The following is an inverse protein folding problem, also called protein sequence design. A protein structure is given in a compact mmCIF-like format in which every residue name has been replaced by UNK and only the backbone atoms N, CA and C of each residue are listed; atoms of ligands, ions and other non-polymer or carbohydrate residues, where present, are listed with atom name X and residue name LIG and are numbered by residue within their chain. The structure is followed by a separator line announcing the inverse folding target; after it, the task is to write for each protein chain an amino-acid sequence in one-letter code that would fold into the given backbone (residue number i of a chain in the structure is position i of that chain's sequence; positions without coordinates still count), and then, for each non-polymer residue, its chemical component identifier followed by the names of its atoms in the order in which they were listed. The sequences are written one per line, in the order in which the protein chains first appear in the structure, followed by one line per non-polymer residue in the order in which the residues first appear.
data_IF_642022133070
#
_entry.id   IF_642022133070
#
_cell.length_a   1.000
_cell.length_b   1.000
_cell.length_c   1.000
_cell.angle_alpha   90.00
_cell.angle_beta   90.00
_cell.angle_gamma   90.00
#
_symmetry.space_group_name_H-M   'P 1'
#
loop_
_entity.id
_entity.type
_entity.pdbx_description
1 polymer ?
#
# COMPACT_ATOMS: atom_id res chain seq x y z
N UNK A 1 7.41 23.59 0.06
CA UNK A 1 6.92 23.20 -0.87
C UNK A 1 8.41 23.29 -1.80
N UNK A 2 9.15 22.62 -1.83
CA UNK A 2 10.28 22.41 -2.10
C UNK A 2 9.70 22.08 -3.81
N UNK A 3 11.28 21.97 -5.11
CA UNK A 3 11.69 21.68 -6.21
C UNK A 3 10.96 19.91 -6.48
N UNK A 4 10.37 19.10 -7.15
CA UNK A 4 9.35 18.13 -7.31
C UNK A 4 10.52 17.17 -7.40
N UNK A 5 11.88 16.97 -7.90
CA UNK A 5 13.18 16.09 -8.23
C UNK A 5 13.64 15.89 -7.09
N UNK A 6 14.18 16.68 -6.03
CA UNK A 6 14.40 16.17 -5.23
C UNK A 6 13.74 15.77 -3.59
N UNK A 7 12.33 16.16 -3.75
CA UNK A 7 11.33 15.19 -3.31
C UNK A 7 10.92 13.63 -3.20
N UNK A 8 10.87 13.47 -4.60
CA UNK A 8 10.55 12.27 -4.97
C UNK A 8 11.97 11.74 -5.03
N UNK A 9 13.38 12.02 -5.11
CA UNK A 9 14.52 11.33 -4.63
C UNK A 9 14.65 10.91 -3.15
N UNK A 10 14.41 11.76 -2.30
CA UNK A 10 13.87 11.38 -0.88
C UNK A 10 13.20 10.24 -0.73
N UNK A 11 11.76 9.94 -1.71
CA UNK A 11 10.67 9.37 -1.17
C UNK A 11 11.42 7.72 -1.87
N UNK A 12 11.99 8.01 -2.85
CA UNK A 12 13.17 6.30 -3.43
C UNK A 12 14.21 6.24 -2.76
N UNK A 13 14.61 7.05 -1.78
CA UNK A 13 15.38 6.71 -0.96
C UNK A 13 15.02 5.79 0.51
N UNK A 14 14.06 6.66 0.70
CA UNK A 14 13.20 6.14 1.93
C UNK A 14 12.66 4.77 1.10
N UNK A 15 12.24 4.46 -0.20
CA UNK A 15 11.91 3.07 -0.01
C UNK A 15 13.08 1.99 -0.23
N UNK A 16 13.52 2.62 -0.95
CA UNK A 16 15.26 1.56 -0.59
C UNK A 16 15.52 1.07 0.44
N UNK A 17 15.84 2.24 1.81
CA UNK A 17 16.08 2.31 3.08
C UNK A 17 14.94 1.01 3.53
N UNK A 18 13.39 1.03 3.59
CA UNK A 18 13.09 0.30 3.86
C UNK A 18 12.98 -1.52 3.39
N UNK A 19 13.17 -1.11 2.09
CA UNK A 19 13.07 -2.63 1.32
C UNK A 19 14.57 -3.25 1.57
N UNK A 20 15.64 -2.77 1.71
CA UNK A 20 16.97 -3.27 1.54
C UNK A 20 17.77 -3.10 2.63
N UNK A 21 17.28 -2.36 3.74
CA UNK A 21 17.79 -2.38 5.52
C UNK A 21 16.67 -2.71 6.51
N UNK A 22 15.74 -1.91 6.43
CA UNK A 22 15.26 -1.99 7.40
C UNK A 22 13.94 -3.82 7.08
N UNK A 23 13.32 -4.19 6.15
CA UNK A 23 12.89 -5.28 6.14
C UNK A 23 13.45 -6.66 6.54
N UNK A 24 15.23 -7.09 5.46
CA UNK A 24 15.82 -7.99 5.82
C UNK A 24 16.02 -7.56 7.44
N UNK A 25 16.26 -6.63 8.13
CA UNK A 25 16.34 -6.63 9.44
C UNK A 25 15.60 -7.17 10.04
N UNK A 26 14.06 -6.33 10.05
CA UNK A 26 13.06 -7.40 10.93
C UNK A 26 12.51 -8.90 10.76
N UNK A 27 12.99 -8.80 9.80
CA UNK A 27 12.83 -10.91 9.11
C UNK A 27 13.87 -11.48 9.58
N UNK A 28 15.07 -10.70 9.93
CA UNK A 28 16.64 -11.65 10.78
C UNK A 28 16.10 -11.56 12.33
N UNK A 29 15.38 -10.55 12.53
CA UNK A 29 14.85 -10.42 14.33
C UNK A 29 13.91 -11.51 14.56
N UNK A 30 13.03 -11.32 13.63
CA UNK A 30 12.04 -12.39 13.54
C UNK A 30 12.61 -13.87 13.98
N UNK A 31 13.45 -14.25 12.62
CA UNK A 31 13.72 -15.33 12.82
C UNK A 31 14.38 -15.97 14.04
N UNK A 32 15.05 -15.31 14.84
CA UNK A 32 15.92 -15.37 16.11
C UNK A 32 14.93 -16.15 16.77
N UNK A 33 13.35 -15.84 16.95
CA UNK A 33 12.11 -15.99 17.53
C UNK A 33 12.20 -17.38 17.94
N UNK A 34 12.59 -18.34 16.46
CA UNK A 34 11.91 -19.47 16.39
C UNK A 34 12.02 -19.64 14.77
N UNK A 35 11.78 -21.39 14.32
CA UNK A 35 11.51 -21.66 12.99
C UNK A 35 10.26 -21.12 12.60
N UNK A 36 9.29 -20.76 13.67
CA UNK A 36 7.82 -20.56 12.85
C UNK A 36 7.64 -19.32 12.64
N UNK A 37 8.67 -18.33 12.63
CA UNK A 37 8.80 -17.26 12.35
C UNK A 37 9.02 -17.10 10.84
N UNK A 38 9.32 -17.31 10.22
CA UNK A 38 9.75 -17.48 8.90
C UNK A 38 9.39 -16.85 7.97
N UNK A 39 8.23 -16.06 7.71
CA UNK A 39 7.18 -15.53 7.03
C UNK A 39 7.76 -14.51 6.58
N UNK A 40 6.74 -13.97 5.21
CA UNK A 40 7.35 -12.43 4.48
C UNK A 40 6.38 -11.55 5.44
N UNK A 41 6.83 -10.30 5.30
CA UNK A 41 6.12 -9.04 6.43
C UNK A 41 4.70 -8.66 5.40
N UNK A 42 4.36 -8.33 6.23
CA UNK A 42 2.92 -7.64 5.97
C UNK A 42 3.10 -6.13 6.10
N UNK A 43 3.18 -5.24 5.57
CA UNK A 43 3.36 -3.65 4.99
C UNK A 43 1.72 -3.07 5.56
N UNK A 44 1.99 -2.02 6.73
CA UNK A 44 0.54 -1.21 6.58
C UNK A 44 0.78 0.67 6.90
N UNK A 45 -0.49 1.14 6.85
CA UNK A 45 -0.23 2.39 7.04
C UNK A 45 -1.99 3.25 6.98
N UNK A 46 -1.64 3.89 7.34
CA UNK A 46 -2.89 5.03 7.20
C UNK A 46 -2.33 6.28 6.64
N UNK A 47 -3.71 7.25 5.54
CA UNK A 47 -3.64 8.03 4.84
C UNK A 47 -2.28 8.09 3.56
N UNK A 48 -1.02 9.27 4.08
CA UNK A 48 -0.13 8.86 3.20
C UNK A 48 0.76 7.77 3.24
N UNK A 49 0.77 6.65 4.20
CA UNK A 49 1.20 5.67 4.87
C UNK A 49 0.39 4.53 4.47
N UNK A 50 -0.45 4.66 4.06
CA UNK A 50 -1.39 3.66 3.18
C UNK A 50 -1.16 3.80 1.57
N UNK A 51 -0.70 4.75 1.16
CA UNK A 51 -0.23 4.99 -0.78
C UNK A 51 1.18 4.61 -0.22
N UNK A 52 2.27 4.50 0.51
CA UNK A 52 3.45 4.07 1.05
C UNK A 52 3.47 2.71 0.70
N UNK A 53 2.87 2.03 1.77
CA UNK A 53 2.18 0.50 2.26
C UNK A 53 2.06 -0.33 0.88
N UNK A 54 1.20 0.69 -0.17
CA UNK A 54 0.72 -0.02 -1.27
C UNK A 54 1.64 -0.42 -2.52
N UNK A 55 2.75 0.80 -2.25
CA UNK A 55 3.60 1.24 -3.51
C UNK A 55 4.54 0.02 -2.70
N UNK A 56 5.03 -0.18 -1.67
CA UNK A 56 6.01 -1.07 -1.27
C UNK A 56 5.66 -2.70 -1.71
N UNK A 57 4.42 -2.86 -1.25
CA UNK A 57 3.91 -4.33 -1.82
C UNK A 57 3.83 -4.07 -3.37
N UNK A 58 3.64 -3.11 -3.93
CA UNK A 58 2.93 -3.54 -5.47
C UNK A 58 4.35 -3.65 -6.12
N UNK A 59 5.28 -2.62 -5.86
CA UNK A 59 7.26 -3.12 -6.21
C UNK A 59 7.54 -4.10 -5.69
N UNK A 60 7.40 -4.84 -4.09
CA UNK A 60 8.37 -5.80 -4.04
C UNK A 60 7.28 -6.79 -3.24
N UNK A 61 6.81 -7.60 -4.06
CA UNK A 61 6.00 -8.45 -3.73
C UNK A 61 6.55 -10.01 -3.32
N UNK A 62 7.80 -9.87 -3.37
CA UNK A 62 8.93 -10.90 -3.08
C UNK A 62 9.38 -10.79 -1.54
N UNK A 63 9.25 -9.48 -0.80
CA UNK A 63 9.45 -9.36 0.25
C UNK A 63 8.33 -9.28 1.08
N UNK A 64 7.41 -8.30 0.41
CA UNK A 64 6.05 -8.30 1.67
C UNK A 64 4.66 -9.64 1.14
N UNK A 65 4.06 -9.89 2.06
CA UNK A 65 3.18 -10.91 1.79
C UNK A 65 1.24 -10.10 1.80
N UNK A 66 1.78 -9.07 1.85
CA UNK A 66 0.57 -8.20 1.36
C UNK A 66 0.59 -6.82 1.96
N UNK A 67 -0.44 -5.86 2.26
CA UNK A 67 -1.02 -4.76 2.84
C UNK A 67 -2.19 -4.44 3.24
N UNK A 68 -2.40 -3.73 4.21
CA UNK A 68 -3.39 -3.30 5.04
C UNK A 68 -3.14 -1.48 5.07
N UNK A 69 -4.03 -0.92 3.98
CA UNK A 69 -3.84 0.36 3.58
C UNK A 69 -5.31 0.90 3.89
N UNK A 70 -5.42 2.37 4.67
CA UNK A 70 -6.55 2.74 5.14
C UNK A 70 -6.53 4.32 5.02
N UNK A 71 -7.17 4.23 3.92
CA UNK A 71 -7.30 6.09 3.43
C UNK A 71 -6.58 6.15 2.89
N UNK A 72 -6.04 5.80 1.30
CA UNK A 72 -4.82 5.88 0.86
C UNK A 72 -4.87 6.94 0.00
N UNK A 73 -3.55 7.35 -0.55
CA UNK A 73 -3.71 7.99 -1.90
C UNK A 73 -2.62 7.12 -3.07
N UNK A 74 -3.08 6.93 -3.88
CA UNK A 74 -2.35 5.94 -5.15
C UNK A 74 -2.00 6.66 -6.07
N UNK A 75 -2.04 7.84 -6.11
CA UNK A 75 -2.00 8.78 -7.48
C UNK A 75 -0.70 10.09 -7.29
N UNK A 76 0.50 10.22 -7.67
CA UNK A 76 1.29 11.34 -6.89
C UNK A 76 0.93 12.34 -8.02
N UNK A 77 -0.22 12.80 -8.68
CA UNK A 77 -0.33 14.17 -8.48
C UNK A 77 -0.49 15.05 -7.92
N UNK A 78 -1.53 14.47 -6.86
CA UNK A 78 -1.56 15.78 -5.81
C UNK A 78 -0.22 16.20 -5.07
N UNK A 79 0.75 15.42 -4.65
CA UNK A 79 2.20 15.84 -4.02
C UNK A 79 3.35 16.57 -5.11
N UNK A 80 3.00 16.53 -6.63
CA UNK A 80 3.83 17.10 -7.63
C UNK A 80 3.17 17.54 -8.26
N UNK A 81 2.10 18.22 -8.58
CA UNK A 81 1.22 19.29 -9.00
C UNK A 81 1.70 19.39 -10.58
N UNK A 82 1.11 17.87 -11.42
CA UNK A 82 1.54 17.33 -12.78
C UNK A 82 3.00 17.69 -13.15
N UNK A 83 3.66 17.37 -11.89
CA UNK A 83 4.82 17.32 -12.49
C UNK A 83 5.37 15.52 -12.51
N UNK A 84 5.53 15.19 -13.42
CA UNK A 84 5.88 13.34 -13.71
C UNK A 84 7.32 13.42 -13.96
N UNK A 85 8.05 12.28 -13.71
CA UNK A 85 9.57 11.74 -13.97
C UNK A 85 9.48 10.39 -13.70
N UNK A 86 10.31 9.40 -13.84
CA UNK A 86 10.71 8.36 -13.83
C UNK A 86 10.44 7.56 -12.47
N UNK A 87 10.77 8.57 -11.41
CA UNK A 87 10.81 8.46 -10.36
C UNK A 87 9.16 8.57 -9.72
N UNK A 88 8.90 9.50 -9.91
CA UNK A 88 7.13 9.93 -9.28
C UNK A 88 6.52 8.73 -10.06
N UNK A 89 6.93 8.43 -11.49
CA UNK A 89 6.26 7.31 -12.07
C UNK A 89 5.78 6.05 -11.27
N UNK A 90 7.59 5.89 -10.85
CA UNK A 90 7.43 4.68 -10.12
C UNK A 90 6.69 4.43 -8.25
N UNK A 91 7.00 5.91 -8.04
CA UNK A 91 6.06 5.83 -6.94
C UNK A 91 4.47 5.91 -6.78
N UNK A 92 4.01 5.74 -8.05
CA UNK A 92 2.48 6.22 -8.23
C UNK A 92 1.99 5.46 -8.69
N UNK A 93 1.12 4.13 -7.90
CA UNK A 93 0.38 3.01 -8.12
C UNK A 93 -0.55 2.71 -9.35
N UNK A 94 -1.26 3.65 -9.33
CA UNK A 94 -2.56 3.92 -10.34
C UNK A 94 -2.18 4.45 -11.82
N UNK A 95 -0.50 4.76 -11.93
CA UNK A 95 0.26 5.28 -13.30
C UNK A 95 0.72 4.26 -13.47
N UNK A 96 1.75 3.55 -13.32
CA UNK A 96 2.45 1.85 -13.36
C UNK A 96 1.57 1.22 -13.34
N UNK A 97 0.68 0.54 -12.40
CA UNK A 97 -0.20 -0.35 -12.31
C UNK A 97 -1.10 -0.38 -13.85
N UNK A 98 -1.41 0.79 -14.49
CA UNK A 98 -2.28 1.42 -15.79
C UNK A 98 -0.83 0.26 -17.46
N UNK A 99 -0.34 0.21 -16.73
CA UNK A 99 0.91 -0.36 -17.64
C UNK A 99 1.90 -1.45 -17.63
N UNK A 100 1.03 -2.12 -16.34
CA UNK A 100 1.76 -3.45 -15.56
C UNK A 100 0.87 -4.71 -16.58
N UNK A 101 2.47 -5.43 -17.19
CA UNK A 101 2.63 -6.27 -18.41
C UNK A 101 1.72 -7.11 -17.57
N UNK A 102 0.78 -8.40 -18.85
CA UNK A 102 0.20 -9.19 -18.22
C UNK A 102 0.59 -10.55 -18.35
N UNK A 103 2.10 -10.70 -18.58
CA UNK A 103 2.99 -11.72 -18.16
C UNK A 103 3.69 -11.34 -17.20
N UNK A 104 3.65 -10.54 -16.45
CA UNK A 104 4.81 -10.08 -15.50
C UNK A 104 4.73 -11.09 -14.21
N UNK A 105 6.06 -12.00 -14.07
CA UNK A 105 5.88 -12.54 -12.79
C UNK A 105 5.30 -12.42 -11.31
N UNK A 106 5.12 -11.33 -11.04
CA UNK A 106 4.58 -10.53 -9.79
C UNK A 106 3.27 -10.99 -9.62
N UNK A 107 2.63 -11.04 -10.64
CA UNK A 107 1.02 -11.48 -11.44
C UNK A 107 0.68 -12.71 -10.18
N UNK A 108 1.56 -13.93 -10.26
CA UNK A 108 1.47 -15.13 -9.53
C UNK A 108 1.83 -14.53 -8.20
N UNK A 109 2.70 -13.82 -7.71
CA UNK A 109 2.74 -13.50 -6.23
C UNK A 109 1.52 -12.78 -5.49
N UNK A 110 0.91 -11.66 -6.57
CA UNK A 110 0.20 -10.46 -5.77
C UNK A 110 -1.66 -11.58 -5.86
N UNK A 111 -1.20 -12.51 -6.84
CA UNK A 111 -2.49 -13.69 -6.99
C UNK A 111 -2.48 -14.96 -5.60
N UNK A 112 -1.47 -14.93 -4.67
CA UNK A 112 -0.79 -15.52 -3.53
C UNK A 112 -0.87 -14.75 -2.12
N UNK A 113 -1.45 -13.40 -2.67
CA UNK A 113 -1.49 -12.34 -1.60
C UNK A 113 -3.01 -12.50 -1.16
N UNK A 114 -3.05 -13.31 -0.18
CA UNK A 114 -4.25 -13.47 0.57
C UNK A 114 -4.51 -11.81 1.29
N UNK A 115 -3.89 -10.87 1.56
CA UNK A 115 -3.98 -9.97 2.58
C UNK A 115 -3.52 -8.63 1.96
N UNK A 116 -3.96 -8.34 0.82
CA UNK A 116 -3.87 -6.82 -0.26
C UNK A 116 -5.10 -6.77 0.42
N UNK A 117 -5.60 -5.52 1.44
CA UNK A 117 -6.63 -4.94 1.61
C UNK A 117 -6.12 -3.33 1.40
N UNK A 118 -7.48 -2.96 1.34
CA UNK A 118 -7.64 -1.04 0.96
C UNK A 118 -8.82 -0.95 1.18
N UNK A 119 -8.87 0.16 2.44
CA UNK A 119 -10.13 0.38 3.40
C UNK A 119 -10.10 2.17 2.61
N UNK A 120 -11.53 2.84 2.68
CA UNK A 120 -11.51 3.86 3.18
C UNK A 120 -13.24 4.31 3.37
N UNK A 121 -12.91 5.14 3.92
CA UNK A 121 -14.36 5.96 4.49
C UNK A 121 -14.93 6.57 3.56
N UNK A 122 -16.28 7.53 4.09
CA UNK A 122 -16.96 8.12 3.22
C UNK A 122 -17.41 9.37 3.42
N UNK A 123 -16.73 10.07 4.95
CA UNK A 123 -16.79 11.03 5.91
C UNK A 123 -16.13 11.98 5.53
N UNK A 124 -15.97 12.70 6.27
CA UNK A 124 -15.17 14.06 6.10
C UNK A 124 -14.20 13.80 5.85
N UNK A 125 -12.83 14.42 4.79
CA UNK A 125 -12.02 14.44 4.27
C UNK A 125 -11.08 13.15 3.87
N UNK A 126 -12.57 12.27 3.24
CA UNK A 126 -12.28 11.16 2.80
C UNK A 126 -12.21 11.00 1.18
N UNK A 127 -13.14 12.25 0.76
CA UNK A 127 -13.76 12.08 -0.81
C UNK A 127 -12.59 11.96 -1.89
N UNK A 128 -11.55 12.32 -1.45
CA UNK A 128 -10.68 12.15 -2.42
C UNK A 128 -9.43 10.86 -2.33
N UNK A 129 -9.93 10.56 -1.24
CA UNK A 129 -8.83 9.45 -0.55
C UNK A 129 -9.86 8.16 -1.17
N UNK A 130 -11.06 7.91 -1.50
CA UNK A 130 -12.21 6.91 -1.58
C UNK A 130 -11.96 7.30 -3.50
N UNK A 131 -12.04 8.13 -4.04
CA UNK A 131 -12.06 7.92 -5.60
C UNK A 131 -10.55 7.45 -5.89
N UNK A 132 -9.78 7.74 -5.08
CA UNK A 132 -7.71 7.02 -5.54
C UNK A 132 -7.96 5.37 -4.90
N UNK A 133 -8.94 4.99 -4.04
CA UNK A 133 -8.69 3.74 -3.50
C UNK A 133 -9.74 2.83 -4.71
N UNK A 134 -10.78 3.82 -5.21
CA UNK A 134 -11.18 2.96 -6.10
C UNK A 134 -11.32 2.85 -7.26
N UNK A 135 -10.16 4.42 -7.75
CA UNK A 135 -9.35 3.88 -9.15
C UNK A 135 -8.74 3.07 -8.90
N UNK A 136 -7.48 3.20 -8.42
CA UNK A 136 -6.59 1.64 -7.68
C UNK A 136 -7.21 0.34 -8.39
N UNK A 137 -8.26 -0.10 -7.34
CA UNK A 137 -9.13 -1.46 -7.71
C UNK A 137 -9.30 -1.39 -8.98
N UNK A 138 -9.94 -0.57 -9.76
CA UNK A 138 -10.73 -0.49 -11.36
C UNK A 138 -9.42 -1.35 -11.94
N UNK A 139 -8.05 -0.37 -11.74
CA UNK A 139 -7.01 -0.68 -12.78
C UNK A 139 -6.31 -2.13 -11.92
N UNK A 140 -6.33 -2.30 -10.77
CA UNK A 140 -5.96 -3.60 -10.55
C UNK A 140 -7.01 -5.01 -10.90
N UNK A 141 -8.13 -4.89 -10.61
CA UNK A 141 -9.14 -6.24 -11.64
C UNK A 141 -8.92 -5.64 -12.63
N UNK A 142 -8.82 -5.13 -13.74
CA UNK A 142 -8.75 -4.69 -14.58
C UNK A 142 -7.01 -5.82 -15.18
N UNK A 143 -6.31 -5.68 -14.62
CA UNK A 143 -5.14 -6.79 -14.63
C UNK A 143 -5.42 -8.26 -13.66
N UNK A 144 -6.19 -8.55 -13.57
CA UNK A 144 -7.05 -9.75 -12.62
C UNK A 144 -6.04 -9.79 -11.86
N UNK A 145 -5.93 -8.19 -10.60
CA UNK A 145 -5.53 -8.46 -9.21
C UNK A 145 -6.36 -8.60 -8.51
N UNK A 146 -6.75 -8.76 -7.39
CA UNK A 146 -8.25 -8.61 -6.64
C UNK A 146 -7.76 -8.41 -5.12
N UNK A 147 -7.75 -7.39 -4.95
CA UNK A 147 -7.40 -6.54 -3.92
C UNK A 147 -9.20 -7.19 -2.87
N UNK A 148 -8.46 -6.60 -1.82
CA UNK A 148 -10.15 -6.85 -0.56
C UNK A 148 -10.04 -5.45 -0.70
N UNK A 149 -11.16 -4.65 -1.15
CA UNK A 149 -11.90 -3.14 -0.71
C UNK A 149 -13.06 -3.18 -0.33
N UNK A 150 -13.06 -3.08 0.93
CA UNK A 150 -13.57 -2.48 2.35
C UNK A 150 -14.12 -1.11 2.46
N UNK A 151 -15.08 -0.08 1.88
CA UNK A 151 -15.97 1.03 2.00
C UNK A 151 -16.88 1.38 3.36
N UNK A 152 -16.38 1.77 4.13
CA UNK A 152 -16.72 1.98 5.51
C UNK A 152 -17.92 3.21 5.38
N UNK A 153 -18.90 3.77 5.64
CA UNK A 153 -20.06 4.59 5.83
C UNK A 153 -19.71 5.72 6.27
N UNK A 154 -20.93 7.00 5.82
CA UNK A 154 -20.35 8.23 5.51
C UNK A 154 -19.95 8.77 7.10
N UNK A 155 -19.54 8.37 8.00
CA UNK A 155 -19.74 8.75 9.18
C UNK A 155 -18.54 8.57 9.76
N UNK A 156 -17.54 7.84 8.92
CA UNK A 156 -16.44 7.22 8.97
C UNK A 156 -15.41 8.66 8.68
N UNK A 157 -15.13 9.34 8.98
CA UNK A 157 -13.85 10.75 8.63
C UNK A 157 -12.12 10.04 8.78
N UNK A 158 -11.46 10.87 8.46
CA UNK A 158 -9.97 10.59 8.36
C UNK A 158 -9.39 10.99 9.12
N UNK A 159 -9.47 9.82 10.08
CA UNK A 159 -8.81 10.46 11.45
C UNK A 159 -8.57 9.19 12.11
N UNK A 160 -7.52 9.41 13.01
CA UNK A 160 -7.35 7.89 13.91
C UNK A 160 -8.18 7.63 14.69
N UNK A 161 -9.28 7.93 15.13
CA UNK A 161 -10.38 7.42 15.40
C UNK A 161 -10.90 6.09 14.77
N UNK A 162 -11.17 6.49 13.51
CA UNK A 162 -11.69 5.10 12.55
C UNK A 162 -10.13 4.41 12.05
N UNK A 163 -9.46 4.97 12.15
CA UNK A 163 -7.99 4.10 11.98
C UNK A 163 -7.53 2.91 13.34
N UNK A 164 -7.93 3.76 13.43
CA UNK A 164 -7.23 2.08 15.74
C UNK A 164 -8.58 1.39 15.36
N UNK A 165 -10.07 1.84 15.16
CA UNK A 165 -10.79 0.32 14.50
C UNK A 165 -10.91 -0.58 13.39
N UNK A 166 -10.19 0.70 12.58
CA UNK A 166 -9.73 -0.25 11.35
C UNK A 166 -8.70 -1.50 11.11
N UNK A 167 -7.59 -0.50 12.13
CA UNK A 167 -6.22 -1.89 11.99
C UNK A 167 -6.86 -2.97 13.07
N UNK A 168 -7.61 -2.72 14.31
CA UNK A 168 -8.41 -4.12 14.90
C UNK A 168 -8.70 -5.07 14.17
N UNK A 169 -9.60 -4.43 13.05
CA UNK A 169 -10.93 -5.51 12.53
C UNK A 169 -10.00 -5.61 11.19
N UNK A 170 -8.89 -5.45 10.57
CA UNK A 170 -8.30 -6.34 9.74
C UNK A 170 -7.18 -6.54 9.97
N UNK A 171 -6.39 -6.73 11.55
CA UNK A 171 -6.19 -7.78 12.14
C UNK A 171 -5.91 -8.59 12.20
N UNK A 172 -7.30 -8.65 12.95
CA UNK A 172 -8.36 -9.78 13.74
C UNK A 172 -8.57 -10.92 12.07
N UNK A 173 -8.97 -10.25 11.14
CA UNK A 173 -8.89 -10.87 9.55
C UNK A 173 -8.03 -11.73 8.90
N UNK A 174 -6.43 -11.11 9.52
CA UNK A 174 -5.73 -11.27 8.66
C UNK A 174 -4.80 -12.78 9.28
N UNK A 175 -4.77 -11.89 10.82
CA UNK A 175 -3.99 -13.02 12.12
C UNK A 175 -5.24 -14.18 12.50
N UNK A 176 -6.47 -14.39 12.22
CA UNK A 176 -7.26 -14.96 12.66
C UNK A 176 -7.83 -14.01 14.59
N UNK A 177 -8.77 -14.49 14.83
CA UNK A 177 -9.06 -13.77 16.34
C UNK A 177 -7.91 -14.78 17.28
N UNK A 178 -7.17 -13.84 18.17
CA UNK A 178 -6.23 -14.78 19.55
C UNK A 178 -7.23 -14.90 20.26
#
# INVERSE_FOLDING_TARGET
DGPARPRIEMQERWCNYVCEELTPRALEINREQGPDHMGKVLVGGASMGAGHAVNLFLRRPDLYNGTIALSGLYQADMFFKGYMDDLVYRNSPCDYMRNFPDNHPYKELYAKADKFIMCCGQGQWEEELLRSTLQLRDILESKDIHPIVDIWGQDVSHDWYWWEKQWVYFLEMTLGKA
#
